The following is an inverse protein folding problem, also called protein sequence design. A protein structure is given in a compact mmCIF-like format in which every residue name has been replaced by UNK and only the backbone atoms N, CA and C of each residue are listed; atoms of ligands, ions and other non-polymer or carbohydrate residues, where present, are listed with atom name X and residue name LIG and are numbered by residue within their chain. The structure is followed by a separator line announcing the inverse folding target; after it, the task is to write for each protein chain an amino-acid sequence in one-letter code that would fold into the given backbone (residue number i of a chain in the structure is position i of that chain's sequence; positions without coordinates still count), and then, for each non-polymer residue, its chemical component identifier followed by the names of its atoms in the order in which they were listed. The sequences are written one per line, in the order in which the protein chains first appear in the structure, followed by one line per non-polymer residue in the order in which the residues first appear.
data_IF_803145354580
#
_entry.id   IF_803145354580
#
_cell.length_a   1.000
_cell.length_b   1.000
_cell.length_c   1.000
_cell.angle_alpha   90.00
_cell.angle_beta   90.00
_cell.angle_gamma   90.00
#
_symmetry.space_group_name_H-M   'P 1'
#
loop_
_entity.id
_entity.type
_entity.pdbx_description
1 polymer ?
#
# COMPACT_ATOMS: atom_id res chain seq x y z
N UNK A 1 13.89 42.30 -33.83
CA UNK A 1 13.89 40.58 -33.63
C UNK A 1 13.19 40.41 -32.20
N UNK A 2 11.92 39.72 -32.97
CA UNK A 2 11.29 39.18 -31.65
C UNK A 2 11.53 37.91 -31.57
N UNK A 3 11.48 37.04 -29.98
CA UNK A 3 11.78 35.96 -29.77
C UNK A 3 10.21 35.48 -29.51
N UNK A 4 9.89 34.63 -30.84
CA UNK A 4 8.93 33.62 -30.40
C UNK A 4 9.55 33.00 -29.32
N UNK A 5 8.32 32.87 -27.56
CA UNK A 5 8.57 31.69 -26.84
C UNK A 5 7.81 30.73 -27.16
N UNK A 6 7.51 29.66 -27.56
CA UNK A 6 7.05 28.29 -28.13
C UNK A 6 6.48 27.84 -26.60
N UNK A 7 5.37 27.58 -26.97
CA UNK A 7 4.39 27.33 -25.71
C UNK A 7 3.91 25.64 -26.14
N UNK A 8 4.60 24.66 -24.76
CA UNK A 8 4.30 23.39 -25.27
C UNK A 8 3.17 22.66 -25.43
N UNK A 9 2.80 21.40 -26.30
CA UNK A 9 1.70 20.87 -26.53
C UNK A 9 0.97 20.62 -25.24
N UNK A 10 -0.70 20.82 -25.37
CA UNK A 10 -1.61 20.72 -24.78
C UNK A 10 -1.70 18.71 -24.96
N UNK A 11 -1.31 18.15 -24.04
CA UNK A 11 -1.84 16.62 -24.10
C UNK A 11 -2.89 16.53 -23.96
N UNK A 12 -3.54 16.60 -25.22
CA UNK A 12 -4.59 15.92 -25.40
C UNK A 12 -4.72 14.39 -25.82
N UNK A 13 -5.21 13.22 -24.80
CA UNK A 13 -5.47 12.13 -25.41
C UNK A 13 -6.63 11.41 -24.76
N UNK A 14 -8.27 11.74 -24.40
CA UNK A 14 -9.31 11.40 -23.47
C UNK A 14 -9.08 9.76 -24.66
N UNK A 15 -8.30 8.75 -24.45
CA UNK A 15 -8.66 7.70 -25.06
C UNK A 15 -10.32 7.20 -24.42
N UNK A 16 -11.50 7.23 -25.29
CA UNK A 16 -12.91 7.06 -25.20
C UNK A 16 -13.14 5.51 -25.65
N UNK A 17 -12.53 4.46 -24.22
CA UNK A 17 -12.46 3.24 -24.21
C UNK A 17 -14.10 3.34 -23.27
N UNK A 18 -15.41 3.38 -23.99
CA UNK A 18 -16.42 3.56 -23.54
C UNK A 18 -16.83 1.73 -23.57
N UNK A 19 -16.00 0.73 -23.11
CA UNK A 19 -16.66 -1.02 -23.25
C UNK A 19 -16.47 -1.46 -22.25
N UNK A 20 -16.38 -0.76 -20.63
CA UNK A 20 -16.12 -0.83 -19.47
C UNK A 20 -16.97 -0.19 -18.01
N UNK A 21 -17.81 0.93 -18.36
CA UNK A 21 -18.15 1.85 -17.11
C UNK A 21 -19.35 0.48 -16.35
N UNK A 22 -18.71 -0.16 -15.31
CA UNK A 22 -19.41 -1.07 -14.55
C UNK A 22 -20.92 -0.06 -14.38
N UNK A 23 -21.89 -0.91 -13.99
CA UNK A 23 -23.47 -0.73 -13.81
C UNK A 23 -23.76 -0.24 -12.66
N UNK A 24 -23.91 1.36 -12.46
CA UNK A 24 -24.26 2.02 -11.58
C UNK A 24 -25.42 1.73 -11.46
N UNK A 25 -25.55 2.02 -9.49
CA UNK A 25 -27.46 2.59 -9.31
C UNK A 25 -27.50 3.69 -9.39
N UNK A 26 -29.24 4.04 -8.91
CA UNK A 26 -29.57 5.62 -9.45
C UNK A 26 -28.69 6.36 -8.13
N UNK A 27 -27.95 5.73 -7.19
CA UNK A 27 -27.02 6.66 -6.17
C UNK A 27 -26.12 6.60 -7.20
N UNK A 28 -25.11 6.15 -7.89
CA UNK A 28 -23.16 5.95 -8.75
C UNK A 28 -23.54 5.28 -8.08
N UNK A 29 -23.56 4.12 -7.39
CA UNK A 29 -22.94 3.28 -6.27
C UNK A 29 -22.20 1.67 -7.27
N UNK A 30 -21.31 0.86 -7.70
CA UNK A 30 -21.51 -0.23 -8.42
C UNK A 30 -22.17 -1.48 -6.92
N UNK A 31 -22.15 -2.50 -7.64
CA UNK A 31 -22.53 -3.37 -6.67
C UNK A 31 -21.57 -3.54 -5.79
N UNK A 32 -20.12 -3.66 -5.94
CA UNK A 32 -19.12 -4.25 -5.25
C UNK A 32 -19.07 -2.98 -3.96
N UNK A 33 -19.19 -1.76 -4.35
CA UNK A 33 -19.48 -0.98 -3.49
C UNK A 33 -20.03 -0.65 -2.10
N UNK A 34 -21.49 -1.62 -2.93
CA UNK A 34 -22.60 -1.96 -1.78
C UNK A 34 -22.53 -2.75 -0.98
N UNK A 35 -21.51 -3.71 -1.59
CA UNK A 35 -20.53 -4.92 -0.67
C UNK A 35 -19.79 -5.10 0.15
N UNK A 36 -19.07 -3.89 0.11
CA UNK A 36 -17.63 -3.30 1.20
C UNK A 36 -17.85 -2.37 1.86
N UNK A 37 -17.92 -2.86 3.31
CA UNK A 37 -18.23 -2.37 4.44
C UNK A 37 -17.62 -1.32 4.87
N UNK A 38 -16.34 -1.40 4.36
CA UNK A 38 -15.09 0.11 4.76
C UNK A 38 -16.18 0.94 3.88
N UNK A 39 -16.23 0.73 2.55
CA UNK A 39 -16.91 2.23 1.57
C UNK A 39 -18.27 2.31 2.19
N UNK A 40 -18.98 1.81 3.04
CA UNK A 40 -20.32 1.75 3.63
C UNK A 40 -20.35 2.76 4.86
N UNK A 41 -18.80 2.49 5.22
CA UNK A 41 -18.74 3.18 6.92
C UNK A 41 -17.53 4.39 6.49
N UNK A 42 -17.18 4.68 5.12
CA UNK A 42 -16.88 6.01 4.69
C UNK A 42 -17.95 6.83 3.91
N UNK A 43 -19.12 6.04 3.71
CA UNK A 43 -20.34 7.19 3.01
C UNK A 43 -21.47 7.90 4.35
N UNK A 44 -21.16 6.46 5.22
CA UNK A 44 -22.08 7.43 6.76
C UNK A 44 -21.06 8.01 7.52
N UNK A 45 -19.73 8.00 7.12
CA UNK A 45 -18.65 9.56 7.51
C UNK A 45 -19.06 10.61 7.05
N UNK A 46 -18.77 10.70 5.68
CA UNK A 46 -19.38 11.88 4.78
C UNK A 46 -20.80 12.87 5.47
N UNK A 47 -21.87 11.75 5.61
CA UNK A 47 -23.44 12.52 5.97
C UNK A 47 -22.83 12.63 7.50
N UNK A 48 -22.09 12.56 8.32
CA UNK A 48 -21.56 13.28 9.55
C UNK A 48 -21.60 12.06 10.49
N UNK A 49 -21.63 11.04 10.51
CA UNK A 49 -21.61 9.99 11.96
C UNK A 49 -19.97 9.82 11.96
N UNK A 50 -19.58 10.38 12.60
CA UNK A 50 -18.32 10.26 13.04
C UNK A 50 -17.83 9.35 13.59
N UNK A 51 -18.97 8.33 14.73
CA UNK A 51 -18.46 7.00 15.00
C UNK A 51 -18.01 5.99 13.46
N UNK A 52 -18.80 6.03 12.59
CA UNK A 52 -18.26 5.32 11.34
C UNK A 52 -16.93 5.09 10.82
N UNK A 53 -16.51 6.62 11.23
CA UNK A 53 -15.30 6.75 10.91
C UNK A 53 -14.15 6.21 11.86
N UNK A 54 -14.16 5.72 13.42
CA UNK A 54 -13.70 5.61 14.28
C UNK A 54 -13.56 4.48 14.28
N UNK A 55 -14.93 3.41 13.85
CA UNK A 55 -15.14 1.99 13.42
C UNK A 55 -14.04 1.53 12.14
N UNK A 56 -14.08 2.49 11.09
CA UNK A 56 -13.56 2.52 10.26
C UNK A 56 -11.46 2.28 10.26
N UNK A 57 -11.38 3.28 10.95
CA UNK A 57 -9.92 3.16 11.28
C UNK A 57 -9.82 2.10 12.97
N UNK A 58 -10.53 1.27 13.22
CA UNK A 58 -10.12 -0.06 14.27
C UNK A 58 -10.13 -0.58 13.28
N UNK A 59 -10.84 -1.19 12.50
CA UNK A 59 -11.00 -2.47 11.48
C UNK A 59 -9.42 -2.19 10.59
N UNK A 60 -9.32 -1.31 10.23
CA UNK A 60 -8.33 -1.24 9.04
C UNK A 60 -6.88 -0.60 9.90
N UNK A 61 -6.40 -0.33 11.35
CA UNK A 61 -5.11 0.57 11.18
C UNK A 61 -4.68 -0.57 11.56
N UNK A 62 -4.67 -1.83 12.19
CA UNK A 62 -3.75 -2.86 12.36
C UNK A 62 -3.09 -3.36 10.85
N UNK A 63 -3.75 -3.42 9.78
CA UNK A 63 -3.61 -3.51 8.48
C UNK A 63 -2.25 -2.69 7.90
N UNK A 64 -3.05 -1.58 7.75
CA UNK A 64 -2.42 -0.36 7.48
C UNK A 64 -0.87 -0.21 7.67
N UNK A 65 -0.66 -0.66 9.52
CA UNK A 65 0.39 -0.55 10.45
C UNK A 65 0.90 -1.86 9.81
N UNK A 66 0.85 -2.91 9.59
CA UNK A 66 1.34 -4.43 9.24
C UNK A 66 2.22 -3.97 7.73
N UNK A 67 1.36 -3.30 6.74
CA UNK A 67 2.08 -2.67 5.34
C UNK A 67 3.13 -1.81 4.93
N UNK A 68 2.68 -0.73 6.36
CA UNK A 68 3.62 0.41 6.24
C UNK A 68 5.09 -0.17 6.77
N UNK A 69 4.94 -1.34 7.93
CA UNK A 69 5.84 -1.93 8.23
C UNK A 69 6.95 -2.93 6.93
N UNK A 70 6.17 -4.02 6.86
CA UNK A 70 6.58 -4.17 5.11
C UNK A 70 7.16 -3.45 4.64
N UNK A 71 6.98 -2.27 4.12
CA UNK A 71 7.55 -1.18 3.03
C UNK A 71 8.62 -0.84 3.33
N UNK A 72 8.43 0.13 4.56
CA UNK A 72 10.06 0.39 5.29
C UNK A 72 10.98 -0.41 5.65
N UNK A 73 10.64 -1.71 6.53
CA UNK A 73 11.36 -2.55 7.15
C UNK A 73 12.34 -1.89 8.54
N UNK A 74 11.49 -1.11 8.52
CA UNK A 74 11.63 -0.31 10.05
C UNK A 74 10.49 0.25 11.38
N UNK A 75 10.53 -0.14 12.76
CA UNK A 75 8.85 0.01 13.14
C UNK A 75 9.20 1.59 13.84
N UNK A 76 10.44 2.31 13.73
CA UNK A 76 10.08 3.14 14.29
C UNK A 76 9.09 4.78 13.71
N UNK A 77 8.34 4.27 12.29
CA UNK A 77 7.98 5.53 11.56
C UNK A 77 6.64 5.04 11.58
N UNK A 78 6.40 3.51 11.65
CA UNK A 78 5.41 3.05 11.67
C UNK A 78 3.49 3.65 12.18
N UNK A 79 4.10 3.72 13.23
CA UNK A 79 2.89 4.32 14.17
C UNK A 79 2.60 5.93 13.32
N UNK A 80 3.75 6.70 13.47
CA UNK A 80 3.20 8.17 12.85
C UNK A 80 2.79 8.06 11.65
N UNK A 81 3.08 7.01 10.77
CA UNK A 81 2.77 7.20 9.37
C UNK A 81 1.92 6.84 9.05
N UNK A 82 0.96 5.35 9.72
CA UNK A 82 -0.31 4.95 9.99
C UNK A 82 -0.86 6.04 10.74
N UNK A 83 -1.45 7.17 11.25
CA UNK A 83 -1.69 7.97 11.92
C UNK A 83 -1.50 8.99 10.87
N UNK A 84 -0.68 9.48 9.99
CA UNK A 84 -0.73 10.51 8.61
C UNK A 84 -1.88 9.63 7.51
N UNK A 85 -1.68 8.32 7.85
CA UNK A 85 -2.53 7.91 6.24
C UNK A 85 -3.93 8.32 7.34
N UNK A 86 -4.45 7.92 8.43
CA UNK A 86 -5.68 8.02 8.70
C UNK A 86 -6.10 9.48 8.86
N UNK A 87 -5.36 10.57 8.61
CA UNK A 87 -5.80 12.12 9.35
C UNK A 87 -5.40 12.05 7.78
N UNK A 88 -5.12 12.13 6.16
CA UNK A 88 -5.27 12.01 5.00
C UNK A 88 -6.90 11.48 4.96
N UNK A 89 -6.93 10.40 5.24
CA UNK A 89 -8.53 9.78 5.03
C UNK A 89 -9.53 10.70 5.39
N UNK A 90 -9.22 11.66 6.77
CA UNK A 90 -10.36 11.98 7.16
C UNK A 90 -10.71 13.30 6.72
N UNK A 91 -9.31 14.12 5.99
CA UNK A 91 -9.24 15.58 5.67
C UNK A 91 -9.96 15.41 3.96
N UNK A 92 -9.79 14.23 3.31
CA UNK A 92 -10.16 13.97 1.96
C UNK A 92 -11.49 13.10 1.87
N UNK A 93 -11.89 12.76 3.13
CA UNK A 93 -13.27 12.11 3.39
C UNK A 93 -14.54 13.00 2.43
N UNK A 94 -14.48 14.00 2.46
CA UNK A 94 -15.66 15.03 1.63
C UNK A 94 -15.89 14.75 0.44
N UNK A 95 -14.50 14.12 -0.80
CA UNK A 95 -14.10 14.38 -1.65
C UNK A 95 -14.46 12.98 -1.83
N UNK A 96 -14.45 11.77 -1.39
CA UNK A 96 -13.98 10.17 -1.14
C UNK A 96 -14.90 10.11 -2.46
N UNK A 97 -15.21 9.42 -3.56
CA UNK A 97 -15.96 8.59 -4.21
C UNK A 97 -15.26 7.47 -4.44
N UNK A 98 -16.00 6.19 -4.39
CA UNK A 98 -15.58 4.67 -4.12
C UNK A 98 -15.68 4.31 -6.20
N UNK A 99 -14.53 4.79 -6.65
CA UNK A 99 -14.17 4.08 -7.63
C UNK A 99 -13.24 3.13 -8.20
N UNK A 100 -12.93 2.38 -6.85
CA UNK A 100 -11.97 0.90 -6.29
C UNK A 100 -12.55 0.72 -4.80
N UNK A 101 -12.35 -0.69 -4.66
CA UNK A 101 -12.26 -0.88 -3.20
C UNK A 101 -11.81 -0.38 -2.04
N UNK A 102 -12.11 0.31 -0.83
CA UNK A 102 -11.73 1.55 -0.25
C UNK A 102 -9.87 1.16 0.39
N UNK A 103 -9.76 -0.41 0.44
CA UNK A 103 -8.76 -1.04 0.50
C UNK A 103 -8.01 -0.55 -0.37
N UNK A 104 -7.64 -0.60 -2.03
CA UNK A 104 -7.53 -0.06 -2.68
C UNK A 104 -6.94 1.40 -2.52
N UNK A 105 -8.06 2.05 -2.45
CA UNK A 105 -7.81 3.48 -1.84
C UNK A 105 -6.52 3.50 -0.83
N UNK A 106 -6.98 3.21 0.64
CA UNK A 106 -6.30 3.13 1.88
C UNK A 106 -5.17 2.95 0.97
N UNK A 107 -4.27 2.10 0.41
CA UNK A 107 -3.23 1.44 0.55
C UNK A 107 -2.50 2.54 -0.78
N UNK A 108 -3.37 2.80 -1.71
CA UNK A 108 -2.46 3.92 -2.20
C UNK A 108 -2.25 4.98 -1.79
N UNK A 109 -3.05 5.86 -0.47
CA UNK A 109 -2.60 6.55 0.35
C UNK A 109 -1.38 6.17 1.18
N UNK A 110 -1.13 4.84 1.78
CA UNK A 110 -0.08 4.13 2.40
C UNK A 110 1.35 4.25 1.68
N UNK A 111 1.68 3.64 0.64
CA UNK A 111 2.48 3.34 -0.34
C UNK A 111 2.82 5.18 -0.96
N UNK A 112 1.93 6.19 -1.06
CA UNK A 112 2.23 7.19 -1.28
C UNK A 112 3.39 7.91 0.31
N UNK A 113 2.85 7.52 0.86
CA UNK A 113 3.65 8.34 2.31
C UNK A 113 5.08 7.45 2.44
N UNK A 114 4.80 6.14 2.25
CA UNK A 114 6.17 5.28 2.59
C UNK A 114 7.04 5.28 1.79
N UNK A 115 6.72 5.93 -0.06
CA UNK A 115 7.33 6.36 -0.52
C UNK A 115 8.63 7.51 -0.64
N UNK A 116 7.37 8.56 0.16
CA UNK A 116 8.14 10.04 0.57
C UNK A 116 9.00 9.40 1.50
N UNK A 117 8.78 8.82 2.47
CA UNK A 117 9.88 8.02 3.71
C UNK A 117 10.98 7.60 3.06
N UNK A 118 11.35 6.71 2.23
CA UNK A 118 12.05 5.71 1.69
C UNK A 118 13.13 6.61 0.40
N UNK A 119 12.14 7.73 -0.12
CA UNK A 119 13.09 8.86 -1.05
C UNK A 119 13.98 9.66 0.08
N UNK A 120 13.32 9.84 1.17
CA UNK A 120 13.98 10.88 2.22
C UNK A 120 14.77 10.38 2.77
N UNK A 121 15.11 8.76 3.04
CA UNK A 121 16.02 8.23 3.78
C UNK A 121 17.04 7.67 2.91
N UNK A 122 17.09 7.52 1.57
CA UNK A 122 18.42 7.83 0.58
C UNK A 122 18.84 8.59 0.37
N UNK A 123 18.18 9.87 0.19
CA UNK A 123 18.83 11.59 -0.01
C UNK A 123 19.69 11.70 1.61
N UNK A 124 19.60 11.00 2.74
CA UNK A 124 20.33 11.65 3.93
C UNK A 124 19.92 12.50 4.60
N UNK A 125 18.50 12.82 4.37
CA UNK A 125 17.85 13.80 4.95
C UNK A 125 16.84 13.46 5.72
N UNK A 126 16.86 14.14 6.87
CA UNK A 126 15.36 14.16 8.17
C UNK A 126 14.42 14.63 7.59
N UNK A 127 13.78 13.45 7.50
CA UNK A 127 12.54 14.14 7.35
C UNK A 127 11.79 14.88 8.36
N UNK A 128 11.24 16.07 8.74
CA UNK A 128 10.41 16.48 9.45
C UNK A 128 8.95 16.35 8.89
N UNK A 129 8.47 15.38 9.48
CA UNK A 129 7.34 15.36 10.18
C UNK A 129 7.34 15.75 11.60
N UNK A 130 6.19 16.57 11.55
CA UNK A 130 5.80 17.06 13.10
C UNK A 130 5.35 16.47 14.31
N UNK A 131 6.27 15.89 14.91
CA UNK A 131 6.16 14.74 15.88
C UNK A 131 5.47 15.12 16.87
N UNK A 132 4.45 14.30 16.93
CA UNK A 132 3.94 14.52 18.99
C UNK A 132 4.28 12.83 18.86
N UNK A 133 5.06 12.72 20.01
CA UNK A 133 5.68 12.02 20.52
C UNK A 133 4.68 10.99 21.12
N UNK A 134 4.61 10.00 21.31
CA UNK A 134 3.86 9.07 22.27
C UNK A 134 4.62 7.43 22.21
N UNK A 135 5.23 7.29 23.25
CA UNK A 135 5.80 6.16 24.09
C UNK A 135 4.41 5.53 24.67
N UNK A 136 4.53 3.92 23.52
CA UNK A 136 3.97 2.74 23.72
C UNK A 136 3.70 2.37 23.47
N UNK A 137 4.07 1.27 22.46
CA UNK A 137 3.64 0.69 21.26
C UNK A 137 3.99 -0.74 21.70
N UNK A 138 2.79 -1.49 22.15
CA UNK A 138 2.93 -2.79 21.58
C UNK A 138 2.80 -3.54 20.23
N UNK A 139 4.18 -4.19 19.74
CA UNK A 139 4.49 -4.76 18.67
C UNK A 139 3.24 -5.73 18.60
N UNK A 140 2.20 -5.18 17.64
CA UNK A 140 1.19 -6.25 17.42
C UNK A 140 2.04 -6.58 15.87
N UNK A 141 2.70 -7.75 15.90
CA UNK A 141 2.76 -8.26 14.61
C UNK A 141 2.60 -10.15 14.79
N UNK A 142 1.35 -10.46 14.23
CA UNK A 142 0.47 -11.61 13.99
C UNK A 142 0.21 -11.69 12.48
N UNK A 143 0.72 -12.08 11.52
CA UNK A 143 0.36 -12.96 10.31
C UNK A 143 0.88 -14.02 10.57
N UNK A 144 1.07 -15.01 11.56
CA UNK A 144 2.25 -16.35 11.69
C UNK A 144 0.97 -17.27 11.38
N UNK A 145 1.24 -17.99 10.19
CA UNK A 145 0.95 -19.55 9.95
C UNK A 145 0.87 -20.16 11.37
N UNK A 146 -0.11 -20.97 11.60
CA UNK A 146 0.17 -21.64 12.93
C UNK A 146 0.84 -22.80 13.11
N UNK A 147 1.92 -22.20 13.80
CA UNK A 147 3.63 -23.07 14.26
C UNK A 147 3.34 -23.92 15.23
N UNK A 148 1.90 -24.04 15.75
CA UNK A 148 1.83 -25.20 16.59
C UNK A 148 2.00 -26.58 16.31
N UNK A 149 2.19 -26.86 15.23
CA UNK A 149 2.33 -28.17 14.41
C UNK A 149 3.84 -28.59 13.85
N UNK A 150 4.80 -27.68 13.73
CA UNK A 150 6.27 -27.64 13.34
C UNK A 150 6.81 -28.54 14.91
N UNK A 151 7.81 -29.50 14.59
CA UNK A 151 8.76 -29.96 15.27
C UNK A 151 9.77 -28.29 15.49
N UNK A 152 10.36 -28.61 16.90
CA UNK A 152 11.14 -27.23 17.17
C UNK A 152 12.31 -26.54 16.38
N UNK A 153 13.26 -27.85 15.60
CA UNK A 153 14.00 -27.51 14.95
C UNK A 153 13.84 -27.13 13.07
N UNK A 154 12.53 -27.40 12.38
CA UNK A 154 11.80 -26.72 11.84
C UNK A 154 11.09 -25.68 11.87
N UNK A 155 11.23 -25.06 12.72
CA UNK A 155 10.73 -23.95 13.14
C UNK A 155 11.80 -22.54 13.22
N UNK A 156 12.72 -22.88 13.81
CA UNK A 156 14.38 -22.45 13.86
C UNK A 156 15.16 -21.98 12.22
N UNK A 157 14.82 -23.41 11.12
CA UNK A 157 14.95 -22.82 9.90
C UNK A 157 14.17 -22.38 9.29
N UNK A 158 12.77 -22.46 9.29
CA UNK A 158 11.49 -21.67 9.16
C UNK A 158 11.40 -20.26 9.02
N UNK A 159 12.23 -19.73 10.70
CA UNK A 159 12.35 -18.85 10.81
C UNK A 159 13.57 -17.54 10.06
N UNK A 160 14.36 -18.52 10.04
CA UNK A 160 15.67 -18.16 9.56
C UNK A 160 15.74 -17.77 8.30
N UNK A 161 14.63 -18.45 7.79
CA UNK A 161 14.41 -18.64 6.25
C UNK A 161 13.67 -17.23 6.00
N UNK A 162 12.80 -17.11 6.83
CA UNK A 162 11.64 -15.70 6.99
C UNK A 162 12.55 -14.64 6.90
N UNK A 163 13.30 -14.51 8.16
CA UNK A 163 14.79 -13.50 7.95
C UNK A 163 15.36 -13.18 6.55
N UNK A 164 15.59 -14.46 6.09
CA UNK A 164 16.05 -13.70 5.06
C UNK A 164 15.48 -13.89 3.66
N UNK A 165 14.33 -13.75 3.62
CA UNK A 165 13.78 -13.86 2.76
C UNK A 165 12.71 -11.85 2.35
N UNK A 166 12.34 -11.42 3.84
CA UNK A 166 12.38 -10.57 4.43
C UNK A 166 13.81 -9.26 3.95
N UNK A 167 14.70 -9.70 4.43
CA UNK A 167 16.16 -8.94 3.72
C UNK A 167 15.90 -9.16 2.52
N UNK A 168 16.23 -10.09 1.91
CA UNK A 168 15.92 -9.97 0.31
C UNK A 168 14.83 -8.99 -0.35
N UNK A 169 13.94 -9.23 0.35
CA UNK A 169 12.77 -7.89 0.13
C UNK A 169 13.29 -6.61 0.24
N UNK A 170 13.98 -6.52 1.31
CA UNK A 170 14.25 -5.09 1.89
C UNK A 170 15.72 -4.24 1.08
N UNK A 171 16.00 -5.45 0.17
CA UNK A 171 16.85 -5.01 -1.02
C UNK A 171 16.39 -4.62 -2.08
N UNK A 172 15.20 -5.02 -2.73
CA UNK A 172 14.51 -5.11 -3.59
C UNK A 172 14.83 -2.91 -3.89
N UNK A 173 14.58 -2.66 -5.46
CA UNK A 173 14.32 -1.35 -5.80
C UNK A 173 12.99 -0.86 -5.12
N UNK A 174 12.23 0.03 -4.33
CA UNK A 174 11.16 0.75 -3.94
C UNK A 174 9.68 -0.05 -4.54
N UNK A 175 9.95 0.31 -5.83
CA UNK A 175 8.44 0.41 -6.58
C UNK A 175 8.21 -1.39 -7.34
N UNK A 176 9.86 -2.10 -6.59
CA UNK A 176 9.32 -3.56 -6.51
C UNK A 176 9.35 -4.06 -5.32
N UNK A 177 9.52 -3.61 -4.51
CA UNK A 177 9.34 -3.93 -3.38
C UNK A 177 7.70 -3.83 -2.86
N UNK A 178 7.05 -2.86 -2.98
CA UNK A 178 5.73 -2.07 -2.97
C UNK A 178 4.92 -3.35 -3.87
N UNK A 179 5.17 -3.34 -4.86
CA UNK A 179 4.70 -4.71 -6.35
C UNK A 179 4.52 -5.95 -5.05
N UNK A 180 5.17 -6.56 -5.06
CA UNK A 180 5.27 -7.57 -4.39
C UNK A 180 5.23 -7.74 -3.59
N UNK A 181 5.30 -6.92 -2.28
CA UNK A 181 3.96 -7.17 -0.87
C UNK A 181 2.43 -6.92 -1.33
N UNK A 182 2.32 -6.26 -1.99
CA UNK A 182 0.70 -5.67 -2.24
C UNK A 182 0.31 -6.98 -2.87
N UNK A 183 1.18 -8.06 -3.64
CA UNK A 183 0.81 -9.40 -4.55
C UNK A 183 0.68 -10.05 -3.42
N UNK A 184 1.82 -10.47 -2.55
CA UNK A 184 1.69 -11.75 -2.23
C UNK A 184 1.41 -11.93 -0.37
N UNK A 185 1.22 -10.42 0.67
CA UNK A 185 0.98 -10.28 1.45
C UNK A 185 -0.60 -10.00 1.46
N UNK A 186 -1.14 -8.95 0.95
CA UNK A 186 -2.08 -8.13 0.62
C UNK A 186 -3.36 -8.82 -0.43
N UNK A 187 -2.56 -10.43 -0.95
CA UNK A 187 -3.31 -10.49 -2.46
C UNK A 187 -4.05 -9.62 -3.39
N UNK A 188 -3.74 -8.49 -3.34
CA UNK A 188 -4.07 -7.50 -4.40
C UNK A 188 -3.48 -8.12 -6.41
N UNK A 189 -4.88 -7.72 -6.84
CA UNK A 189 -4.84 -7.94 -8.37
C UNK A 189 -3.86 -7.07 -9.16
N UNK A 190 -3.41 -7.41 -10.44
CA UNK A 190 -2.97 -6.34 -10.94
C UNK A 190 -3.10 -5.15 -10.88
N UNK A 191 -4.63 -5.16 -11.67
CA UNK A 191 -5.30 -3.56 -11.67
C UNK A 191 -5.24 -3.09 -10.65
N UNK A 192 -5.62 -3.83 -9.24
CA UNK A 192 -5.89 -2.43 -7.68
C UNK A 192 -3.82 -2.29 -7.95
N UNK A 193 -2.67 -3.36 -7.66
CA UNK A 193 -1.28 -2.62 -7.64
C UNK A 193 -1.44 -1.39 -8.84
N UNK A 194 -1.80 -1.41 -9.76
CA UNK A 194 -1.86 -0.40 -11.11
C UNK A 194 -2.30 0.80 -10.33
N UNK A 195 -3.62 0.37 -9.75
CA UNK A 195 -4.55 1.53 -9.23
C UNK A 195 -3.43 2.38 -7.96
N UNK A 196 -3.11 1.22 -6.80
CA UNK A 196 -2.24 1.55 -5.81
C UNK A 196 -0.85 2.35 -6.38
N UNK A 197 -0.07 1.94 -7.15
CA UNK A 197 1.48 2.72 -8.02
C UNK A 197 1.06 3.72 -9.00
N UNK A 198 -0.13 3.81 -9.20
CA UNK A 198 -0.06 4.94 -10.52
C UNK A 198 -0.01 4.63 -11.89
N UNK A 199 0.14 3.54 -12.20
CA UNK A 199 0.98 3.09 -13.49
C UNK A 199 -0.14 2.04 -14.43
N UNK A 200 0.68 1.56 -15.19
CA UNK A 200 -0.43 0.66 -16.26
C UNK A 200 -0.07 -0.74 -15.64
N UNK A 201 -0.84 -1.55 -15.51
CA UNK A 201 -0.66 -3.14 -15.56
C UNK A 201 -0.33 -3.85 -15.94
N UNK A 202 0.58 -3.19 -17.20
CA UNK A 202 1.85 -3.84 -17.93
C UNK A 202 3.40 -3.43 -17.36
N UNK A 203 3.47 -2.13 -16.55
CA UNK A 203 4.54 -1.86 -15.94
C UNK A 203 4.23 -2.93 -14.83
N UNK A 204 3.41 -3.36 -14.06
CA UNK A 204 3.03 -4.25 -12.81
C UNK A 204 3.44 -5.34 -13.02
N UNK A 205 3.41 -5.83 -14.32
CA UNK A 205 3.77 -7.46 -14.56
C UNK A 205 4.96 -7.33 -14.38
N UNK A 206 5.85 -6.01 -15.57
CA UNK A 206 7.32 -6.37 -15.32
C UNK A 206 7.82 -5.78 -14.04
N UNK A 207 7.42 -5.32 -13.02
CA UNK A 207 8.07 -5.00 -11.84
C UNK A 207 7.95 -5.92 -11.03
N UNK A 208 6.70 -7.51 -11.06
CA UNK A 208 6.62 -8.33 -10.35
C UNK A 208 7.67 -9.23 -10.96
N UNK A 209 7.82 -9.07 -12.15
CA UNK A 209 8.64 -10.27 -13.09
C UNK A 209 10.42 -9.91 -12.32
N UNK A 210 10.53 -8.95 -12.68
CA UNK A 210 12.11 -8.26 -12.00
C UNK A 210 12.24 -8.43 -10.48
N UNK A 211 10.94 -8.00 -9.70
CA UNK A 211 11.20 -8.67 -8.60
C UNK A 211 11.70 -9.77 -8.17
N UNK A 212 10.78 -10.92 -8.87
CA UNK A 212 11.07 -12.15 -8.65
C UNK A 212 12.45 -12.84 -9.36
N UNK A 213 13.00 -12.03 -10.17
CA UNK A 213 14.42 -12.24 -10.62
C UNK A 213 15.57 -12.12 -9.49
N UNK A 214 15.47 -10.83 -8.94
CA UNK A 214 15.90 -10.09 -8.09
C UNK A 214 15.90 -11.07 -6.65
N UNK A 215 14.96 -11.38 -6.88
CA UNK A 215 14.34 -12.44 -5.08
C UNK A 215 15.13 -13.82 -5.11
N UNK A 216 15.11 -14.23 -6.75
CA UNK A 216 15.47 -15.66 -7.11
C UNK A 216 17.33 -15.77 -6.87
N UNK A 217 17.44 -14.24 -7.57
CA UNK A 217 18.92 -14.45 -7.34
C UNK A 217 19.38 -13.90 -5.60
N UNK A 218 19.07 -13.06 -5.01
CA UNK A 218 19.57 -12.94 -3.48
C UNK A 218 19.41 -14.40 -2.82
N UNK A 219 18.38 -15.59 -2.84
CA UNK A 219 18.04 -16.18 -2.71
C UNK A 219 18.52 -17.67 -2.67
N UNK A 220 18.87 -17.56 -3.95
CA UNK A 220 19.79 -18.93 -4.54
C UNK A 220 20.99 -19.65 -3.69
N UNK A 221 21.82 -18.53 -2.84
CA UNK A 221 22.96 -19.21 -2.22
C UNK A 221 22.31 -20.08 -0.81
N UNK A 222 20.98 -19.76 -0.20
CA UNK A 222 20.44 -20.19 0.78
C UNK A 222 19.35 -21.76 0.31
N UNK A 223 19.23 -21.76 -0.83
CA UNK A 223 18.48 -22.67 -1.54
C UNK A 223 19.49 -23.84 -2.05
N UNK A 224 20.97 -23.94 -2.03
CA UNK A 224 21.72 -24.76 -2.41
C UNK A 224 21.86 -25.25 -1.10
N UNK A 225 22.29 -25.10 -0.07
CA UNK A 225 22.60 -26.04 1.49
C UNK A 225 21.48 -26.71 1.79
#
# INVERSE_FOLDING_TARGET
MAKETSKPPALSAASNDRRLQPKTDEAGLTRWAREDDDVKLMLRFQKGEHEAFVELVNRNAPKVNTLIYRFLGDPGQVEDLTQEVFLRVYRTARRYTPTAKFSTWLYRIAANLSFNVLRAKRRGQPMQLDAAHSEDGETFYRDVPDERLMPPHDRLDAEELRGKVAEAINQLPENQKVAIILNKYEHKSYDDIATILDCSTMAVKSLLSRARGNLRQSLMRYVRQ
#
